data_IF_324949404753
#
_entry.id   IF_324949404753
#
_cell.length_a   1.000
_cell.length_b   1.000
_cell.length_c   1.000
_cell.angle_alpha   90.00
_cell.angle_beta   90.00
_cell.angle_gamma   90.00
#
_symmetry.space_group_name_H-M   'P 1'
#
loop_
_entity.id
_entity.type
_entity.pdbx_description
1 polymer ?
#
# COMPACT_ATOMS: atom_id res chain seq x y z
N UNK A 1 -1.19 9.80 -10.97
CA UNK A 1 -1.44 8.88 -9.06
C UNK A 1 0.06 9.55 -8.31
N UNK A 2 -0.37 9.82 -6.97
CA UNK A 2 0.76 10.81 -6.83
C UNK A 2 1.01 9.73 -5.39
N UNK A 3 2.54 9.57 -5.40
CA UNK A 3 3.13 8.41 -4.45
C UNK A 3 2.56 9.21 -3.35
N UNK A 4 2.76 10.45 -3.42
CA UNK A 4 2.34 10.81 -1.75
C UNK A 4 0.93 10.41 -1.37
N UNK A 5 -0.23 10.24 -2.37
CA UNK A 5 -1.15 10.10 -1.84
C UNK A 5 -1.19 8.85 -1.83
N UNK A 6 -0.58 8.24 -2.48
CA UNK A 6 -1.03 6.34 -2.28
C UNK A 6 -0.08 6.07 -0.79
N UNK A 7 0.48 6.92 -0.24
CA UNK A 7 1.40 6.92 0.69
C UNK A 7 1.09 6.85 2.10
N UNK A 8 -0.06 7.65 1.58
CA UNK A 8 -0.55 8.38 3.04
C UNK A 8 -2.28 7.78 3.10
N UNK A 9 -2.22 6.98 2.09
CA UNK A 9 -3.88 6.25 2.27
C UNK A 9 -3.14 4.61 2.46
N UNK A 10 -1.83 3.82 2.10
CA UNK A 10 -1.58 3.16 2.86
C UNK A 10 -1.41 3.00 4.53
N UNK A 11 -0.84 3.82 4.69
CA UNK A 11 -0.26 4.54 6.35
C UNK A 11 -2.06 4.92 6.96
N UNK A 12 -2.78 5.12 6.74
CA UNK A 12 -4.21 5.08 7.07
C UNK A 12 -4.88 3.90 7.24
N UNK A 13 -4.46 2.89 6.26
CA UNK A 13 -5.29 2.08 6.70
C UNK A 13 -4.40 1.04 7.21
N UNK A 14 -3.40 1.32 7.40
CA UNK A 14 -2.82 0.36 8.67
C UNK A 14 -3.18 0.94 9.57
N UNK A 15 -3.22 2.16 10.24
CA UNK A 15 -3.53 2.08 11.47
C UNK A 15 -5.13 1.72 11.31
N UNK A 16 -6.22 2.24 10.71
CA UNK A 16 -7.04 1.41 11.58
C UNK A 16 -7.21 0.30 11.15
N UNK A 17 -6.47 -0.88 10.54
CA UNK A 17 -6.23 -2.13 10.93
C UNK A 17 -5.94 -2.07 12.26
N UNK A 18 -4.62 -1.52 12.88
CA UNK A 18 -4.39 -1.16 14.56
C UNK A 18 -5.28 -1.34 15.24
N UNK A 19 -6.31 -0.38 14.69
CA UNK A 19 -7.47 -0.29 15.58
C UNK A 19 -8.73 -0.64 15.40
N UNK A 20 -9.07 -2.34 14.43
CA UNK A 20 -9.95 -2.89 14.20
C UNK A 20 -10.09 -3.59 15.44
N UNK A 21 -11.73 -3.86 15.48
CA UNK A 21 -11.83 -4.58 16.71
C UNK A 21 -11.93 -5.91 16.47
N UNK A 22 -11.64 -6.44 15.61
CA UNK A 22 -11.84 -7.83 15.02
C UNK A 22 -11.35 -8.26 13.73
N UNK A 23 -10.85 -9.26 13.53
CA UNK A 23 -9.53 -9.66 12.84
C UNK A 23 -10.40 -9.50 11.49
N UNK A 24 -11.18 -10.20 11.31
CA UNK A 24 -12.06 -9.64 9.96
C UNK A 24 -11.93 -8.31 9.58
N UNK A 25 -12.23 -7.51 10.39
CA UNK A 25 -11.87 -5.88 9.92
C UNK A 25 -10.17 -5.55 9.71
N UNK A 26 -9.57 -5.83 10.42
CA UNK A 26 -8.17 -5.98 10.38
C UNK A 26 -7.61 -6.61 8.89
N UNK A 27 -8.06 -7.81 8.67
CA UNK A 27 -7.53 -8.23 7.71
C UNK A 27 -8.32 -7.32 6.21
N UNK A 28 -9.04 -6.67 6.51
CA UNK A 28 -9.71 -6.17 5.26
C UNK A 28 -9.09 -4.64 5.03
N UNK A 29 -8.29 -3.91 6.27
CA UNK A 29 -7.48 -2.83 6.00
C UNK A 29 -6.28 -3.28 5.94
N UNK A 30 -5.60 -4.16 5.67
CA UNK A 30 -4.70 -4.77 5.72
C UNK A 30 -4.40 -4.98 3.97
N UNK A 31 -5.69 -5.86 3.65
CA UNK A 31 -6.05 -5.95 2.39
C UNK A 31 -5.40 -4.68 1.58
N UNK A 32 -6.19 -3.46 2.18
CA UNK A 32 -5.95 -2.08 1.68
C UNK A 32 -4.96 -1.69 1.10
N UNK A 33 -4.70 -1.74 2.34
CA UNK A 33 -2.98 -1.68 2.64
C UNK A 33 -2.10 -2.07 1.46
N UNK A 34 -2.26 -3.58 1.69
CA UNK A 34 -1.79 -4.11 0.64
C UNK A 34 -1.80 -3.75 -0.79
N UNK A 35 -2.83 -3.50 -0.87
CA UNK A 35 -3.45 -2.67 -2.81
C UNK A 35 -2.72 -1.20 -3.04
N UNK A 36 -2.56 -0.41 -1.66
CA UNK A 36 -1.73 0.76 -2.15
C UNK A 36 -0.43 0.51 -1.80
N UNK A 37 0.22 -0.66 -1.42
CA UNK A 37 1.41 -0.95 -1.43
C UNK A 37 2.28 -1.18 -2.81
N UNK A 38 1.36 -2.38 -3.80
CA UNK A 38 1.39 -2.58 -4.73
C UNK A 38 1.32 -1.54 -5.93
N UNK A 39 0.73 -0.40 -5.50
CA UNK A 39 0.48 0.43 -6.58
C UNK A 39 1.89 1.58 -6.51
N UNK A 40 2.31 1.58 -5.16
CA UNK A 40 3.17 2.70 -4.97
C UNK A 40 4.47 1.89 -5.75
N UNK A 41 4.83 0.30 -5.27
CA UNK A 41 5.86 -0.47 -5.68
C UNK A 41 5.84 -0.03 -7.23
N UNK A 42 4.01 -0.13 -8.45
CA UNK A 42 4.41 -0.10 -9.68
C UNK A 42 4.68 1.34 -10.23
N UNK A 43 4.63 2.34 -9.13
CA UNK A 43 5.13 3.48 -9.47
C UNK A 43 6.65 3.58 -9.49
N UNK A 44 7.57 2.76 -8.70
CA UNK A 44 8.71 3.27 -8.66
C UNK A 44 9.01 1.82 -9.35
N UNK A 45 8.44 0.47 -9.35
CA UNK A 45 8.77 -0.50 -10.97
C UNK A 45 8.79 0.09 -12.18
N UNK A 46 8.27 0.81 -12.56
CA UNK A 46 8.67 1.59 -13.82
C UNK A 46 9.89 2.04 -13.95
N UNK A 47 10.15 2.62 -13.03
CA UNK A 47 11.89 2.97 -12.91
C UNK A 47 12.68 1.46 -12.83
N UNK A 48 12.47 1.06 -11.71
CA UNK A 48 13.31 -0.32 -11.01
C UNK A 48 13.50 -0.97 -11.77
N UNK A 49 12.17 -1.51 -12.69
CA UNK A 49 11.86 -2.30 -13.20
C UNK A 49 13.36 -2.37 -14.79
N UNK A 50 13.28 -0.93 -15.32
CA UNK A 50 14.35 -0.79 -16.15
C UNK A 50 16.02 -1.19 -15.42
N UNK A 51 15.85 -0.53 -14.21
CA UNK A 51 17.56 -0.34 -14.07
C UNK A 51 17.62 -2.22 -13.77
N UNK A 52 16.65 -2.83 -13.19
CA UNK A 52 17.05 -4.41 -13.21
C UNK A 52 17.10 -5.18 -14.22
N UNK A 53 16.66 -4.68 -15.39
CA UNK A 53 16.55 -5.43 -16.50
C UNK A 53 17.92 -4.84 -17.28
N UNK A 54 18.89 -3.94 -16.79
CA UNK A 54 20.09 -3.56 -17.05
C UNK A 54 20.97 -4.44 -15.91
#
# INVERSE_FOLDING_TARGET
MDYEYLNRRMSEERDRAAEADNDAAREAHLQLAEQFRAQIEQLGSGDSGELSAA
#
